data_IF_588369377446
#
_entry.id   IF_588369377446
#
_cell.length_a   1.000
_cell.length_b   1.000
_cell.length_c   1.000
_cell.angle_alpha   90.00
_cell.angle_beta   90.00
_cell.angle_gamma   90.00
#
_symmetry.space_group_name_H-M   'P 1'
#
loop_
_entity.id
_entity.type
_entity.pdbx_description
1 polymer ?
#
# COMPACT_ATOMS: atom_id res chain seq x y z
N UNK A 1 7.25 7.97 8.81
CA UNK A 1 6.86 7.00 7.66
C UNK A 1 4.96 6.67 7.76
N UNK A 2 4.74 6.86 6.06
CA UNK A 2 3.05 6.42 6.04
C UNK A 2 3.05 5.28 6.26
N UNK A 3 1.61 4.53 6.22
CA UNK A 3 0.88 3.49 6.10
C UNK A 3 -0.50 3.21 5.29
N UNK A 4 -0.52 1.96 4.80
CA UNK A 4 -1.90 1.61 4.30
C UNK A 4 -1.66 0.49 3.56
N UNK A 5 -2.96 0.03 2.53
CA UNK A 5 -2.99 -1.07 2.31
C UNK A 5 -2.62 -0.79 0.90
N UNK A 6 -2.31 -2.31 0.26
CA UNK A 6 -2.60 -2.80 -1.27
C UNK A 6 -3.55 -4.04 -1.42
N UNK A 7 -4.42 -3.26 -1.97
CA UNK A 7 -5.80 -4.38 -2.50
C UNK A 7 -5.57 -4.66 -3.37
N UNK A 8 -5.10 -5.76 -4.13
CA UNK A 8 -5.57 -6.01 -5.37
C UNK A 8 -6.74 -7.19 -5.37
N UNK A 9 -7.69 -7.25 -4.96
CA UNK A 9 -8.69 -7.25 -3.76
C UNK A 9 -8.71 -8.75 -4.46
N UNK A 10 -7.82 -9.76 -3.68
CA UNK A 10 -7.59 -10.93 -3.55
C UNK A 10 -9.01 -11.57 -2.88
N UNK A 11 -9.75 -12.35 -3.81
CA UNK A 11 -10.90 -13.00 -2.67
C UNK A 11 -10.69 -15.05 -3.32
N UNK A 12 -10.85 -15.47 -2.23
CA UNK A 12 -10.82 -16.94 -2.47
C UNK A 12 -12.35 -17.71 -3.29
N UNK A 13 -12.36 -18.56 -4.64
CA UNK A 13 -13.12 -18.13 -5.25
C UNK A 13 -13.97 -19.45 -4.55
N UNK A 14 -15.25 -19.09 -4.60
CA UNK A 14 -16.46 -19.73 -3.70
C UNK A 14 -17.54 -18.91 -2.96
N UNK A 15 -16.60 -18.02 -2.59
CA UNK A 15 -17.44 -16.68 -1.67
C UNK A 15 -18.37 -15.84 -2.55
N UNK A 16 -19.38 -15.58 -1.82
CA UNK A 16 -20.33 -14.47 -2.72
C UNK A 16 -19.52 -13.23 -3.15
N UNK A 17 -19.23 -13.01 -4.25
CA UNK A 17 -18.91 -11.70 -4.75
C UNK A 17 -19.26 -10.37 -4.48
N UNK A 18 -20.33 -10.08 -4.10
CA UNK A 18 -21.32 -9.52 -3.43
C UNK A 18 -20.73 -9.07 -1.85
N UNK A 19 -20.86 -10.12 -1.18
CA UNK A 19 -20.19 -10.17 0.38
C UNK A 19 -18.92 -9.64 0.51
N UNK A 20 -18.03 -10.36 -0.32
CA UNK A 20 -16.41 -10.06 -0.60
C UNK A 20 -16.26 -8.13 -0.95
N UNK A 21 -16.90 -7.99 -1.47
CA UNK A 21 -16.64 -6.53 -2.17
C UNK A 21 -17.42 -5.64 -1.30
N UNK A 22 -18.49 -6.18 -0.30
CA UNK A 22 -18.70 -5.66 1.28
C UNK A 22 -18.16 -5.32 1.92
N UNK A 23 -17.03 -6.49 2.23
CA UNK A 23 -15.93 -6.93 2.97
C UNK A 23 -15.02 -5.90 2.62
N UNK A 24 -14.67 -5.66 1.59
CA UNK A 24 -13.43 -4.79 1.45
C UNK A 24 -13.51 -3.42 1.73
N UNK A 25 -14.84 -2.94 1.46
CA UNK A 25 -15.54 -1.69 1.70
C UNK A 25 -15.45 -1.41 3.16
N UNK A 26 -15.79 -2.25 3.97
CA UNK A 26 -15.49 -2.24 5.12
C UNK A 26 -14.34 -2.19 6.00
N UNK A 27 -13.30 -2.87 5.34
CA UNK A 27 -11.63 -2.77 6.31
C UNK A 27 -11.67 -1.70 5.65
N UNK A 28 -11.47 -1.34 4.25
CA UNK A 28 -11.54 0.38 4.01
C UNK A 28 -12.00 1.24 5.15
N UNK A 29 -12.96 1.51 5.49
CA UNK A 29 -13.75 2.18 6.38
C UNK A 29 -12.89 1.77 8.05
N UNK A 30 -12.77 0.60 8.62
CA UNK A 30 -12.39 0.68 9.42
C UNK A 30 -10.70 0.84 9.10
N UNK A 31 -9.81 1.10 8.34
CA UNK A 31 -9.01 1.82 8.22
C UNK A 31 -8.46 3.44 8.51
N UNK A 32 -9.39 3.80 7.83
CA UNK A 32 -9.87 5.41 7.78
C UNK A 32 -10.18 5.91 9.25
N UNK A 33 -10.66 4.86 10.11
CA UNK A 33 -10.91 4.97 11.63
C UNK A 33 -9.64 4.76 12.65
N UNK A 34 -8.78 3.85 12.54
CA UNK A 34 -7.34 3.19 12.65
C UNK A 34 -6.51 4.25 12.21
N UNK A 35 -6.88 5.57 11.22
CA UNK A 35 -5.83 6.65 10.96
C UNK A 35 -4.64 6.48 10.17
N UNK A 36 -4.90 4.98 9.28
CA UNK A 36 -4.56 4.27 8.22
C UNK A 36 -3.90 5.78 7.25
N UNK A 37 -3.10 6.27 6.14
CA UNK A 37 -2.97 7.05 5.34
C UNK A 37 -3.18 6.61 4.01
N UNK A 38 -2.81 5.57 3.90
CA UNK A 38 -3.66 5.50 2.30
C UNK A 38 -4.65 4.21 2.21
N UNK A 39 -4.88 3.31 0.67
CA UNK A 39 -5.75 2.14 0.50
C UNK A 39 -5.48 1.88 -0.84
N UNK A 40 -4.79 1.49 -1.46
CA UNK A 40 -4.71 1.39 -3.39
C UNK A 40 -5.25 -0.31 -3.65
N UNK A 41 -5.95 -0.15 -4.83
CA UNK A 41 -7.17 -1.25 -5.05
C UNK A 41 -6.07 -1.14 -7.02
N UNK A 42 -6.46 -2.66 -7.29
CA UNK A 42 -5.83 -2.95 -8.47
C UNK A 42 -6.95 -3.40 -9.20
N UNK A 43 -6.46 -3.23 -10.57
CA UNK A 43 -7.10 -3.84 -11.46
C UNK A 43 -7.29 -5.28 -12.24
N UNK A 44 -8.13 -6.05 -12.35
CA UNK A 44 -7.98 -7.14 -12.75
C UNK A 44 -9.13 -7.96 -13.57
N UNK A 45 -8.86 -8.53 -14.74
CA UNK A 45 -10.30 -8.86 -15.35
C UNK A 45 -10.22 -10.79 -15.18
N UNK A 46 -9.46 -11.47 -15.06
CA UNK A 46 -9.89 -12.64 -15.08
C UNK A 46 -8.71 -12.91 -13.87
N UNK A 47 -8.68 -14.77 -14.11
CA UNK A 47 -7.77 -15.80 -13.13
C UNK A 47 -8.62 -16.16 -11.52
N UNK A 48 -9.93 -15.02 -11.85
CA UNK A 48 -11.15 -15.69 -10.84
C UNK A 48 -11.33 -15.26 -8.93
N UNK A 49 -9.69 -14.64 -8.83
CA UNK A 49 -9.26 -14.68 -7.28
C UNK A 49 -9.47 -13.17 -7.02
N UNK A 50 -9.00 -12.03 -8.08
CA UNK A 50 -8.85 -10.68 -8.13
C UNK A 50 -10.19 -10.02 -9.47
N UNK A 51 -11.37 -9.81 -8.03
CA UNK A 51 -12.35 -9.45 -9.03
C UNK A 51 -12.97 -8.39 -9.55
N UNK A 52 -12.23 -7.35 -8.89
CA UNK A 52 -12.08 -6.01 -9.11
C UNK A 52 -11.75 -5.58 -10.89
N UNK A 53 -12.51 -5.40 -11.32
CA UNK A 53 -12.56 -4.89 -12.99
C UNK A 53 -12.61 -3.49 -13.21
N UNK A 54 -12.82 -2.58 -12.42
CA UNK A 54 -12.83 -1.30 -11.84
C UNK A 54 -12.88 -0.89 -10.95
N UNK A 55 -11.13 -0.40 -10.21
CA UNK A 55 -11.24 0.25 -8.85
C UNK A 55 -11.49 1.58 -8.99
N UNK A 56 -11.65 1.81 -10.13
CA UNK A 56 -12.18 3.44 -10.12
C UNK A 56 -13.33 3.66 -9.31
N UNK A 57 -14.41 2.44 -9.60
CA UNK A 57 -15.83 2.27 -8.89
C UNK A 57 -15.77 2.20 -7.65
N UNK A 58 -15.27 0.83 -7.29
CA UNK A 58 -14.66 0.75 -5.91
C UNK A 58 -14.15 1.95 -4.74
N UNK A 59 -13.41 2.56 -5.44
CA UNK A 59 -13.14 3.48 -4.88
C UNK A 59 -14.22 4.92 -4.44
N UNK A 60 -14.69 5.02 -5.61
CA UNK A 60 -15.66 5.62 -5.57
C UNK A 60 -16.69 5.56 -4.70
N UNK A 61 -17.40 4.60 -4.34
CA UNK A 61 -17.83 3.96 -3.17
C UNK A 61 -17.23 4.12 -1.78
N UNK A 62 -15.91 3.38 -1.76
CA UNK A 62 -15.14 3.86 -0.05
C UNK A 62 -14.70 5.26 0.02
N UNK A 63 -14.55 6.41 -0.94
CA UNK A 63 -15.08 7.78 -1.04
C UNK A 63 -15.88 8.58 -0.08
N UNK A 64 -17.08 7.53 -0.27
CA UNK A 64 -18.42 8.82 0.23
C UNK A 64 -18.74 7.60 1.59
N UNK A 65 -17.69 6.91 1.88
CA UNK A 65 -18.09 6.55 3.84
C UNK A 65 -16.71 6.45 4.29
N UNK A 66 -15.98 7.50 4.02
CA UNK A 66 -14.79 7.54 4.42
C UNK A 66 -14.30 8.82 4.73
N UNK A 67 -13.40 9.34 5.62
CA UNK A 67 -13.05 11.16 5.91
C UNK A 67 -11.25 11.48 5.09
N UNK A 68 -10.60 11.03 5.64
CA UNK A 68 -9.29 11.05 5.58
C UNK A 68 -8.52 10.27 5.18
N UNK A 69 -8.66 9.15 4.63
CA UNK A 69 -7.82 7.86 3.97
C UNK A 69 -7.26 8.15 2.23
N UNK A 70 -6.19 8.46 1.83
CA UNK A 70 -6.29 9.02 1.00
C UNK A 70 -6.45 7.34 -0.40
N UNK A 71 -6.44 7.31 -1.41
CA UNK A 71 -6.85 6.48 -2.44
C UNK A 71 -5.56 6.35 -3.23
N UNK A 72 -5.26 5.46 -3.91
CA UNK A 72 -4.67 5.03 -5.36
C UNK A 72 -5.21 4.04 -5.95
N UNK A 73 -5.32 3.70 -7.21
CA UNK A 73 -4.91 2.67 -7.58
C UNK A 73 -4.12 1.97 -7.78
N UNK A 74 -3.88 0.57 -8.15
CA UNK A 74 -2.89 -0.18 -8.09
C UNK A 74 -3.10 -1.58 -8.46
N UNK A 75 -3.10 -1.38 -9.93
CA UNK A 75 -3.23 -0.36 -10.73
C UNK A 75 -4.28 0.25 -11.64
N UNK A 76 -4.13 0.89 -12.41
CA UNK A 76 -4.55 0.87 -13.41
C UNK A 76 -4.04 0.71 -14.96
N UNK A 77 -4.29 -0.32 -15.40
CA UNK A 77 -3.60 -0.39 -16.70
C UNK A 77 -3.78 -0.05 -17.64
N UNK A 78 -2.83 1.21 -17.89
CA UNK A 78 -3.40 1.77 -19.34
C UNK A 78 -3.83 1.05 -20.71
N UNK A 79 -2.99 -0.18 -20.63
CA UNK A 79 -3.08 -0.71 -22.18
C UNK A 79 -4.56 -0.70 -22.23
N UNK A 80 -5.23 -1.34 -21.44
CA UNK A 80 -6.74 -1.38 -21.42
C UNK A 80 -7.82 -0.49 -21.44
N UNK A 81 -7.17 1.09 -21.35
CA UNK A 81 -7.99 2.01 -21.90
C UNK A 81 -7.74 2.69 -22.82
N UNK A 82 -8.76 3.54 -23.07
CA UNK A 82 -8.38 4.67 -24.36
C UNK A 82 -7.68 5.71 -23.60
N UNK A 83 -6.59 6.25 -23.47
CA UNK A 83 -5.94 7.17 -22.94
C UNK A 83 -6.76 8.31 -22.37
N UNK A 84 -7.74 9.12 -23.25
CA UNK A 84 -8.37 10.07 -22.96
C UNK A 84 -9.24 9.71 -21.75
N UNK A 85 -10.30 8.71 -22.24
CA UNK A 85 -11.22 8.08 -21.42
C UNK A 85 -11.09 7.29 -19.92
N UNK A 86 -9.43 7.66 -19.95
CA UNK A 86 -8.94 6.73 -18.62
C UNK A 86 -8.45 7.88 -17.97
N UNK A 87 -8.05 9.17 -18.49
CA UNK A 87 -7.54 10.56 -17.91
C UNK A 87 -9.01 10.88 -17.52
N UNK A 88 -9.75 11.23 -18.41
CA UNK A 88 -11.37 11.85 -18.38
C UNK A 88 -11.88 11.57 -16.65
N UNK A 89 -11.61 9.73 -16.87
CA UNK A 89 -12.08 9.13 -15.45
C UNK A 89 -11.43 9.22 -14.05
N UNK A 90 -10.09 9.15 -14.27
CA UNK A 90 -9.02 9.55 -13.37
C UNK A 90 -8.90 11.35 -12.81
N UNK A 91 -9.11 11.92 -13.48
CA UNK A 91 -9.86 13.53 -12.80
C UNK A 91 -10.98 13.55 -12.13
N UNK A 92 -12.10 12.68 -12.77
CA UNK A 92 -13.46 12.80 -12.16
C UNK A 92 -13.05 12.23 -10.36
N UNK A 93 -12.56 11.32 -10.65
CA UNK A 93 -12.27 10.38 -9.24
C UNK A 93 -11.70 10.97 -8.59
N UNK A 94 -10.88 11.97 -9.04
CA UNK A 94 -9.80 13.10 -8.40
C UNK A 94 -10.87 13.87 -7.36
N UNK A 95 -11.74 14.44 -8.34
CA UNK A 95 -13.00 15.60 -8.13
C UNK A 95 -13.79 15.01 -6.98
N UNK A 96 -14.08 13.49 -6.96
CA UNK A 96 -14.83 12.98 -6.03
C UNK A 96 -14.49 12.68 -4.93
N UNK A 97 -12.92 12.20 -5.33
CA UNK A 97 -12.06 12.51 -3.26
C UNK A 97 -11.80 13.64 -3.11
N UNK A 98 -11.94 14.64 -3.48
CA UNK A 98 -11.69 16.02 -3.22
C UNK A 98 -10.31 16.20 -3.23
N UNK A 99 -9.62 15.21 -4.12
CA UNK A 99 -7.77 15.30 -3.68
C UNK A 99 -7.49 14.18 -3.09
N UNK A 100 -7.96 12.93 -2.44
CA UNK A 100 -7.88 12.00 -1.77
C UNK A 100 -7.12 10.89 -3.07
N UNK A 101 -6.84 11.13 -4.12
CA UNK A 101 -6.74 9.86 -4.97
C UNK A 101 -5.04 10.34 -5.34
N UNK A 102 -4.59 8.94 -5.96
CA UNK A 102 -3.10 9.03 -6.52
C UNK A 102 -3.77 7.90 -7.57
N UNK A 103 -3.44 8.53 -9.30
CA UNK A 103 -3.26 7.60 -10.02
C UNK A 103 -2.63 6.62 -10.30
N UNK A 104 -2.58 5.32 -9.83
CA UNK A 104 -1.69 4.53 -10.03
C UNK A 104 -1.33 3.64 -11.09
N UNK A 105 -0.70 4.01 -12.74
CA UNK A 105 -0.40 3.38 -13.86
C UNK A 105 0.41 1.64 -13.77
N UNK A 106 -0.22 1.07 -14.68
CA UNK A 106 1.48 0.04 -15.21
C UNK A 106 0.44 -0.98 -16.10
N UNK A 107 1.50 -1.56 -16.69
CA UNK A 107 1.05 -2.44 -17.83
C UNK A 107 -0.06 -3.08 -18.23
N UNK A 108 -0.76 -3.75 -16.72
CA UNK A 108 -1.50 -4.97 -16.50
C UNK A 108 -0.36 -6.13 -16.09
N UNK A 109 -1.03 -7.04 -15.14
CA UNK A 109 0.23 -8.23 -14.74
C UNK A 109 -0.35 -9.51 -15.47
N UNK A 110 -2.00 -9.92 -15.36
CA UNK A 110 -2.33 -11.07 -16.08
C UNK A 110 -1.89 -11.19 -17.33
N UNK A 111 -1.62 -12.20 -17.60
CA UNK A 111 -1.61 -12.42 -19.12
C UNK A 111 -2.80 -13.04 -19.84
N UNK A 112 -3.91 -13.91 -18.92
CA UNK A 112 -5.24 -13.65 -19.58
C UNK A 112 -5.59 -12.60 -19.56
N UNK A 113 -5.53 -11.84 -18.56
CA UNK A 113 -6.48 -10.45 -19.04
C UNK A 113 -5.89 -9.50 -20.42
N UNK A 114 -5.05 -9.82 -20.90
CA UNK A 114 -4.22 -9.54 -22.44
C UNK A 114 -4.81 -9.75 -23.18
N UNK A 115 -4.83 -11.40 -23.08
CA UNK A 115 -5.04 -12.43 -24.10
C UNK A 115 -7.09 -11.62 -23.84
N UNK A 116 -7.10 -12.12 -22.98
CA UNK A 116 -9.25 -11.63 -23.40
C UNK A 116 -9.29 -10.11 -23.86
N UNK A 117 -8.67 -9.23 -24.02
CA UNK A 117 -8.50 -7.82 -24.71
C UNK A 117 -7.79 -7.94 -26.19
N UNK A 118 -6.97 -8.89 -26.62
CA UNK A 118 -6.18 -9.08 -28.03
C UNK A 118 -5.15 -8.40 -27.29
N UNK A 119 -4.59 -8.12 -26.93
CA UNK A 119 -3.54 -7.77 -26.45
C UNK A 119 -2.22 -8.65 -25.80
N UNK A 120 -1.06 -8.27 -26.65
CA UNK A 120 0.01 -9.25 -26.98
C UNK A 120 0.45 -8.67 -25.51
N UNK A 121 1.20 -9.67 -24.76
CA UNK A 121 1.97 -9.51 -23.33
C UNK A 121 2.80 -8.49 -23.63
N UNK A 122 4.10 -9.07 -25.01
CA UNK A 122 4.66 -8.16 -25.00
C UNK A 122 4.68 -6.75 -25.11
N UNK A 123 3.66 -6.14 -25.51
CA UNK A 123 3.29 -4.98 -26.56
C UNK A 123 3.01 -4.01 -25.27
N UNK A 124 2.53 -4.19 -23.71
CA UNK A 124 2.06 -3.97 -22.91
C UNK A 124 2.72 -2.62 -22.69
N UNK A 125 4.09 -3.20 -22.53
CA UNK A 125 4.93 -2.28 -22.07
C UNK A 125 5.15 -0.64 -22.73
N UNK A 126 5.19 -0.43 -24.28
CA UNK A 126 5.37 -0.09 -24.90
C UNK A 126 3.93 1.52 -24.76
N UNK A 127 2.66 0.29 -24.81
CA UNK A 127 1.45 1.02 -25.01
C UNK A 127 1.33 1.90 -23.52
N UNK A 128 2.43 1.03 -22.05
CA UNK A 128 2.13 1.63 -20.93
C UNK A 128 2.60 2.79 -21.41
N UNK A 129 3.68 3.25 -21.88
CA UNK A 129 4.58 4.29 -22.19
C UNK A 129 4.30 5.00 -23.15
N UNK A 130 3.55 4.55 -24.29
CA UNK A 130 2.76 5.94 -25.10
C UNK A 130 1.62 6.66 -24.07
N UNK A 131 0.63 5.64 -23.78
CA UNK A 131 -0.54 5.81 -23.20
C UNK A 131 -0.20 6.54 -21.23
N UNK A 132 0.93 6.79 -21.07
CA UNK A 132 1.34 7.58 -20.25
C UNK A 132 1.64 9.27 -20.49
N UNK A 133 2.22 8.96 -21.43
CA UNK A 133 2.93 10.40 -22.22
C UNK A 133 1.75 11.34 -21.96
N UNK A 134 0.81 10.95 -23.00
CA UNK A 134 -0.52 11.23 -23.44
C UNK A 134 -1.37 11.59 -22.33
N UNK A 135 -1.89 10.74 -21.35
CA UNK A 135 -1.98 10.89 -19.84
C UNK A 135 -1.64 11.65 -18.88
N UNK A 136 -0.23 12.08 -19.00
CA UNK A 136 0.38 13.21 -18.09
C UNK A 136 -0.28 14.59 -18.82
N UNK A 137 0.23 14.98 -20.04
CA UNK A 137 -0.51 15.77 -20.84
C UNK A 137 -1.95 16.16 -20.45
N UNK A 138 -2.63 15.03 -20.69
CA UNK A 138 -4.03 15.61 -20.50
C UNK A 138 -4.28 16.05 -19.20
N UNK A 139 -4.04 15.44 -18.10
CA UNK A 139 -4.18 15.33 -16.83
C UNK A 139 -3.63 17.39 -16.77
N UNK A 140 -2.69 17.86 -16.89
CA UNK A 140 -1.82 19.10 -16.64
C UNK A 140 -2.72 19.85 -17.48
N UNK A 141 -3.39 19.64 -18.14
CA UNK A 141 -4.43 20.47 -18.92
C UNK A 141 -4.01 20.77 -20.50
N UNK A 142 -2.82 20.13 -20.94
CA UNK A 142 -2.19 20.43 -22.52
C UNK A 142 -3.37 19.80 -23.16
N UNK A 143 -3.71 20.45 -24.59
CA UNK A 143 -3.78 19.85 -25.42
C UNK A 143 -2.94 18.83 -26.56
N UNK A 144 -3.41 17.78 -26.50
CA UNK A 144 -2.96 16.44 -27.24
C UNK A 144 -2.88 15.97 -28.52
N UNK A 145 -1.97 15.70 -29.39
CA UNK A 145 -2.08 15.31 -30.62
C UNK A 145 -1.05 14.16 -30.54
N UNK A 146 -1.51 13.02 -31.09
CA UNK A 146 -0.77 11.66 -30.60
C UNK A 146 -1.52 10.71 -31.50
N UNK A 147 -0.78 10.22 -32.35
CA UNK A 147 -1.27 8.93 -33.20
C UNK A 147 0.01 7.84 -32.78
N UNK A 148 -0.73 6.38 -32.36
CA UNK A 148 -0.13 5.13 -31.98
C UNK A 148 -1.15 3.93 -33.20
N UNK A 149 -0.41 2.84 -33.13
CA UNK A 149 -1.09 1.78 -33.54
C UNK A 149 -2.42 1.19 -32.64
N UNK A 150 -2.72 2.10 -31.54
CA UNK A 150 -3.23 1.40 -31.18
C UNK A 150 -4.38 2.59 -29.92
N UNK A 151 -4.29 3.62 -30.47
CA UNK A 151 -5.09 4.94 -30.21
C UNK A 151 -4.57 6.51 -31.12
N UNK A 152 -5.76 7.22 -31.28
CA UNK A 152 -5.70 8.05 -31.76
C UNK A 152 -5.78 9.30 -31.12
N UNK A 153 -5.23 10.38 -30.24
CA UNK A 153 -5.79 11.75 -30.12
C UNK A 153 -5.66 13.15 -31.11
N UNK A 154 -6.72 13.51 -31.27
CA UNK A 154 -6.72 14.71 -31.80
C UNK A 154 -7.63 16.15 -31.44
N UNK A 155 -6.85 17.19 -30.64
CA UNK A 155 -6.83 18.31 -30.67
C UNK A 155 -7.33 17.46 -28.97
N UNK A 156 -7.18 16.46 -28.24
CA UNK A 156 -7.75 16.14 -27.10
C UNK A 156 -7.53 16.71 -26.01
N UNK A 157 -8.23 17.12 -24.94
CA UNK A 157 -7.87 18.09 -24.05
C UNK A 157 -9.33 17.68 -22.83
N UNK A 158 -9.59 17.58 -21.50
CA UNK A 158 -10.38 17.18 -20.46
C UNK A 158 -11.04 18.76 -20.43
N UNK A 159 -11.82 18.23 -20.20
CA UNK A 159 -12.93 19.36 -19.63
C UNK A 159 -13.43 19.50 -18.50
N UNK A 160 -12.51 18.43 -17.49
CA UNK A 160 -12.72 18.96 -15.93
C UNK A 160 -11.10 18.07 -16.01
N UNK A 161 -11.05 19.22 -15.55
CA UNK A 161 -9.23 19.15 -14.61
C UNK A 161 -9.00 18.61 -13.18
N UNK A 162 -8.09 17.43 -12.73
CA UNK A 162 -7.96 16.90 -11.58
C UNK A 162 -8.36 18.12 -10.30
N UNK A 163 -8.64 17.85 -9.62
CA UNK A 163 -9.16 18.68 -8.53
C UNK A 163 -7.40 19.33 -7.45
N UNK A 164 -6.67 18.15 -7.67
CA UNK A 164 -5.30 18.65 -7.26
C UNK A 164 -4.62 19.48 -8.55
N UNK A 165 -5.58 19.56 -9.26
CA UNK A 165 -4.38 20.44 -10.47
C UNK A 165 -3.51 20.08 -11.35
N UNK A 166 -2.40 20.72 -11.75
CA UNK A 166 -1.33 20.04 -12.19
C UNK A 166 -0.48 19.23 -11.89
N UNK A 167 -0.32 19.38 -10.62
CA UNK A 167 0.53 18.45 -9.34
C UNK A 167 0.00 17.28 -9.16
N UNK A 168 -1.26 17.39 -9.94
CA UNK A 168 -2.05 15.27 -9.44
C UNK A 168 -1.18 14.64 -9.51
N UNK A 169 -1.09 13.89 -8.06
CA UNK A 169 0.60 12.30 -8.25
C UNK A 169 -0.11 11.46 -8.50
N UNK A 170 1.05 10.93 -9.73
CA UNK A 170 1.07 9.93 -10.42
C UNK A 170 1.60 8.98 -9.76
N UNK A 171 1.61 7.65 -9.88
CA UNK A 171 2.42 6.58 -9.77
C UNK A 171 2.34 5.55 -10.42
N UNK A 172 3.93 5.35 -10.74
CA UNK A 172 4.05 3.74 -11.50
C UNK A 172 4.53 2.65 -11.07
N UNK A 173 3.90 1.67 -11.46
CA UNK A 173 3.93 0.39 -10.47
C UNK A 173 5.02 -0.20 -11.28
N UNK A 174 6.04 -0.80 -10.28
CA UNK A 174 6.98 -1.53 -10.85
C UNK A 174 6.85 -2.55 -9.78
N UNK A 175 7.45 -4.50 -10.98
CA UNK A 175 7.27 -5.71 -9.93
C UNK A 175 8.39 -6.21 -10.11
N UNK A 176 8.76 -6.84 -10.99
CA UNK A 176 10.33 -7.11 -11.47
C UNK A 176 11.00 -6.84 -12.39
N UNK A 177 10.54 -6.18 -13.28
CA UNK A 177 11.34 -5.31 -14.49
C UNK A 177 11.74 -3.67 -14.34
N UNK A 178 13.03 -3.33 -14.89
CA UNK A 178 12.97 -2.12 -14.48
C UNK A 178 12.38 -0.88 -14.94
N UNK A 179 11.50 -1.26 -16.16
CA UNK A 179 10.50 -0.55 -17.04
C UNK A 179 9.81 0.51 -16.32
N UNK A 180 8.57 -0.03 -14.73
CA UNK A 180 8.31 0.88 -14.39
C UNK A 180 8.98 1.65 -13.87
N UNK A 181 10.27 1.38 -13.06
CA UNK A 181 11.02 2.50 -12.40
C UNK A 181 11.52 3.57 -13.53
N UNK A 182 12.24 3.01 -14.47
CA UNK A 182 12.45 4.09 -15.53
C UNK A 182 11.57 4.61 -16.07
N UNK A 183 10.25 4.21 -16.55
CA UNK A 183 9.30 5.45 -16.49
C UNK A 183 9.01 6.41 -15.84
N UNK A 184 8.89 5.91 -14.49
CA UNK A 184 8.61 6.81 -12.93
C UNK A 184 9.64 7.84 -13.24
N UNK A 185 11.23 7.63 -13.29
CA UNK A 185 11.63 8.72 -13.41
C UNK A 185 12.01 9.47 -14.26
N UNK A 186 11.46 9.11 -15.63
CA UNK A 186 11.47 10.13 -16.74
C UNK A 186 10.24 10.61 -17.12
N UNK A 187 9.19 10.82 -16.41
CA UNK A 187 7.98 11.46 -16.15
C UNK A 187 8.33 12.43 -14.71
N UNK A 188 8.95 12.00 -13.67
CA UNK A 188 8.97 12.58 -12.53
C UNK A 188 7.81 12.04 -11.68
N UNK A 189 7.75 10.75 -11.61
CA UNK A 189 6.18 10.41 -11.11
C UNK A 189 6.67 9.63 -9.80
N UNK A 190 5.72 9.04 -8.85
CA UNK A 190 5.93 8.24 -7.27
C UNK A 190 5.93 6.66 -8.06
N UNK A 191 6.88 5.93 -6.80
CA UNK A 191 6.82 4.73 -7.53
C UNK A 191 6.04 3.96 -6.47
N UNK A 192 5.42 2.84 -7.40
CA UNK A 192 5.07 1.65 -6.34
C UNK A 192 5.47 0.43 -6.58
N UNK A 193 6.32 0.20 -5.84
CA UNK A 193 7.15 -0.98 -6.00
C UNK A 193 6.36 -2.38 -4.96
N UNK A 194 5.78 -3.35 -6.08
CA UNK A 194 4.94 -4.61 -5.29
C UNK A 194 5.97 -5.56 -6.00
N UNK A 195 6.33 -6.50 -4.47
CA UNK A 195 7.45 -7.33 -4.56
C UNK A 195 8.78 -7.03 -4.79
N UNK A 196 8.93 -5.85 -4.21
CA UNK A 196 10.33 -4.94 -3.82
C UNK A 196 11.16 -5.71 -2.33
N UNK A 197 10.31 -6.52 -1.45
CA UNK A 197 10.67 -7.01 -0.56
C UNK A 197 10.98 -8.70 -0.65
N UNK A 198 10.96 -8.98 -1.84
CA UNK A 198 11.49 -10.67 -2.31
C UNK A 198 13.22 -10.02 -2.37
N UNK A 199 14.21 -10.75 -1.82
CA UNK A 199 15.57 -11.08 -2.04
C UNK A 199 15.88 -11.62 -3.27
N UNK A 200 15.10 -12.41 -3.68
CA UNK A 200 15.51 -12.84 -4.99
C UNK A 200 14.81 -12.30 -6.18
N UNK A 201 14.04 -11.55 -5.51
CA UNK A 201 13.11 -10.60 -6.90
C UNK A 201 13.84 -9.70 -7.45
N UNK A 202 15.23 -10.26 -7.99
CA UNK A 202 16.18 -9.40 -9.07
C UNK A 202 16.14 -7.98 -9.14
N UNK A 203 15.64 -6.98 -10.25
CA UNK A 203 16.05 -5.82 -10.43
C UNK A 203 14.69 -5.20 -9.32
N UNK A 204 13.47 -5.68 -8.68
CA UNK A 204 12.94 -5.49 -8.26
C UNK A 204 13.16 -4.91 -6.61
N UNK A 205 14.43 -5.44 -5.95
CA UNK A 205 14.53 -5.57 -4.46
C UNK A 205 14.98 -4.01 -4.32
N UNK A 206 14.72 -3.43 -3.18
CA UNK A 206 14.70 -2.45 -2.44
C UNK A 206 15.87 -1.42 -2.44
N UNK A 207 17.40 -1.98 -2.92
CA UNK A 207 18.24 -1.88 -2.66
C UNK A 207 19.07 -0.69 -4.04
N UNK A 208 18.19 -1.47 -5.52
CA UNK A 208 18.61 -1.33 -6.51
C UNK A 208 17.57 -0.47 -7.39
N UNK A 209 16.39 -0.56 -6.24
CA UNK A 209 15.16 0.24 -7.92
C UNK A 209 15.41 1.83 -7.24
N UNK A 210 15.54 2.28 -6.17
CA UNK A 210 16.01 3.81 -6.01
C UNK A 210 16.96 4.46 -6.59
N UNK A 211 18.16 3.62 -7.26
CA UNK A 211 19.27 4.17 -7.41
C UNK A 211 18.91 4.52 -8.87
N UNK A 212 18.25 3.62 -9.66
CA UNK A 212 17.77 3.56 -11.12
C UNK A 212 17.09 4.83 -11.02
N UNK A 213 16.06 4.73 -10.35
CA UNK A 213 14.86 5.78 -9.93
C UNK A 213 15.20 7.10 -10.62
N UNK A 214 16.14 7.70 -9.78
CA UNK A 214 17.18 8.87 -9.65
C UNK A 214 18.17 8.97 -10.64
N UNK A 215 18.36 7.90 -11.33
CA UNK A 215 19.32 8.37 -12.05
C UNK A 215 18.29 8.53 -13.61
N UNK A 216 17.09 8.20 -14.28
CA UNK A 216 16.32 8.08 -15.02
C UNK A 216 15.23 9.53 -14.41
N UNK A 217 15.62 10.10 -13.33
CA UNK A 217 15.21 11.35 -13.00
C UNK A 217 15.77 12.16 -13.31
N UNK A 218 17.53 12.33 -13.28
CA UNK A 218 18.17 13.11 -13.56
C UNK A 218 18.27 13.58 -15.02
N UNK A 219 18.61 12.30 -15.86
CA UNK A 219 18.36 12.19 -16.79
C UNK A 219 17.38 13.13 -17.90
N UNK A 220 16.28 12.65 -17.68
CA UNK A 220 14.76 13.49 -17.73
C UNK A 220 14.75 15.25 -17.10
N UNK A 221 16.06 16.00 -16.55
CA UNK A 221 15.63 17.34 -15.54
C UNK A 221 14.81 16.58 -14.67
N UNK A 222 14.28 15.99 -14.36
CA UNK A 222 13.37 15.96 -12.62
C UNK A 222 13.68 15.61 -11.42
N UNK A 223 13.17 16.22 -10.90
CA UNK A 223 13.20 15.23 -9.35
C UNK A 223 12.65 14.52 -8.82
N UNK A 224 12.82 13.23 -7.59
CA UNK A 224 11.85 12.88 -6.98
C UNK A 224 12.30 12.25 -5.38
N UNK A 225 11.21 12.01 -5.11
CA UNK A 225 11.86 12.14 -3.58
C UNK A 225 11.30 10.81 -3.16
N UNK A 226 11.66 9.98 -2.22
CA UNK A 226 11.36 8.99 -1.09
C UNK A 226 10.47 8.96 -0.69
N UNK A 227 10.39 10.26 -0.41
CA UNK A 227 8.46 10.55 0.50
C UNK A 227 7.90 9.88 -0.31
N UNK A 228 7.66 9.95 -1.95
CA UNK A 228 6.56 9.13 -2.57
C UNK A 228 6.77 7.70 -2.97
N UNK A 229 7.89 7.06 -2.57
CA UNK A 229 8.27 5.88 -3.05
C UNK A 229 7.16 4.95 -1.96
N UNK A 230 6.10 4.13 -2.54
CA UNK A 230 5.61 3.00 -1.48
C UNK A 230 6.12 1.70 -2.23
N UNK A 231 6.43 0.69 -0.88
CA UNK A 231 6.71 -0.52 -1.08
C UNK A 231 5.75 -1.38 -0.38
N UNK A 232 5.44 -2.33 -1.13
CA UNK A 232 4.04 -3.67 -0.14
C UNK A 232 4.97 -4.56 0.32
N UNK A 233 4.53 -4.97 1.07
CA UNK A 233 5.14 -6.14 1.95
C UNK A 233 3.73 -6.94 2.53
N UNK A 234 3.82 -8.36 2.50
CA UNK A 234 2.75 -9.25 3.08
C UNK A 234 2.83 -8.86 4.64
N UNK A 235 1.83 -8.94 5.70
CA UNK A 235 2.02 -8.65 6.85
C UNK A 235 0.79 -8.82 7.60
N UNK A 236 1.10 -10.18 8.14
CA UNK A 236 -0.22 -10.37 9.29
C UNK A 236 0.03 -10.30 10.75
N UNK A 237 -0.54 -9.80 11.56
CA UNK A 237 0.31 -9.61 13.25
C UNK A 237 -0.62 -9.82 14.02
N UNK A 238 -0.80 -10.70 15.20
CA UNK A 238 -1.71 -11.53 16.04
C UNK A 238 -1.29 -11.12 17.34
N UNK A 239 -1.38 -10.92 18.51
CA UNK A 239 -1.04 -11.21 19.60
C UNK A 239 0.14 -12.19 19.92
N UNK A 240 0.55 -13.80 19.42
CA UNK A 240 0.94 -14.27 20.05
C UNK A 240 1.32 -14.70 18.25
N UNK A 241 2.53 -15.65 18.09
CA UNK A 241 3.21 -16.08 16.27
C UNK A 241 2.37 -17.32 16.25
N UNK A 242 1.54 -18.38 17.63
CA UNK A 242 0.33 -19.28 17.19
C UNK A 242 -0.76 -18.60 16.64
N UNK A 243 -1.37 -17.76 17.41
CA UNK A 243 -2.55 -17.09 16.74
C UNK A 243 -2.04 -16.88 15.11
N UNK A 244 -1.25 -16.16 14.56
CA UNK A 244 -1.24 -15.65 13.89
C UNK A 244 -1.09 -16.51 12.52
N UNK A 245 -0.27 -17.63 12.97
CA UNK A 245 -0.25 -18.58 12.26
C UNK A 245 -1.51 -19.56 12.10
N UNK A 246 -2.38 -19.29 12.95
CA UNK A 246 -3.45 -20.17 12.70
C UNK A 246 -5.16 -19.33 12.05
N UNK A 247 -4.32 -18.14 12.58
CA UNK A 247 -5.58 -16.78 11.36
C UNK A 247 -5.14 -17.06 9.70
N UNK A 248 -3.92 -17.20 9.44
CA UNK A 248 -3.78 -17.52 8.38
C UNK A 248 -3.53 -19.04 7.28
N UNK A 249 -3.88 -19.80 7.97
CA UNK A 249 -3.88 -21.56 8.04
C UNK A 249 -4.04 -21.52 6.59
N UNK A 250 -5.85 -20.97 6.47
CA UNK A 250 -6.73 -21.45 5.08
C UNK A 250 -5.72 -20.68 3.85
N UNK A 251 -6.03 -19.65 4.42
CA UNK A 251 -5.70 -18.30 3.55
C UNK A 251 -4.38 -18.56 2.56
N UNK A 252 -3.38 -18.71 3.41
CA UNK A 252 -1.81 -18.74 2.91
C UNK A 252 -1.66 -20.28 1.71
N UNK A 253 -2.73 -21.77 2.40
CA UNK A 253 -2.85 -22.11 1.00
C UNK A 253 -3.65 -22.11 -0.21
N UNK A 254 -4.68 -21.05 -0.35
CA UNK A 254 -5.25 -20.79 -1.45
C UNK A 254 -4.16 -19.82 -1.70
N UNK A 255 -3.68 -18.79 -1.28
CA UNK A 255 -2.83 -18.07 -2.28
C UNK A 255 -1.49 -18.65 -2.45
N UNK A 256 -1.38 -19.97 -2.09
CA UNK A 256 0.31 -20.65 -2.68
C UNK A 256 -0.34 -21.09 -4.07
N UNK A 257 -1.59 -22.10 -4.24
CA UNK A 257 -2.04 -22.07 -5.42
C UNK A 257 -2.32 -21.18 -6.21
N UNK A 258 -2.79 -19.73 -6.00
CA UNK A 258 -2.77 -18.73 -7.02
C UNK A 258 -1.23 -18.57 -7.23
N UNK A 259 -0.05 -18.41 -6.67
CA UNK A 259 1.07 -17.82 -6.84
C UNK A 259 1.28 -18.55 -7.89
N UNK A 260 1.02 -20.46 -7.88
CA UNK A 260 1.59 -21.03 -8.39
C UNK A 260 1.10 -21.55 -10.14
N UNK A 261 -0.39 -20.57 -9.83
CA UNK A 261 -0.55 -20.66 -11.42
C UNK A 261 -0.91 -19.33 -12.14
N UNK A 262 -0.62 -18.58 -11.12
CA UNK A 262 -0.81 -17.05 -11.91
C UNK A 262 0.69 -16.31 -12.63
N UNK A 263 0.67 -14.97 -12.81
CA UNK A 263 1.56 -14.69 -13.58
C UNK A 263 3.08 -14.50 -13.14
N UNK A 264 3.34 -15.20 -12.08
CA UNK A 264 4.11 -15.04 -10.73
C UNK A 264 4.85 -16.03 -11.50
N UNK A 265 3.98 -17.65 -11.68
CA UNK A 265 4.69 -18.91 -11.84
C UNK A 265 5.37 -18.97 -13.31
N UNK A 266 6.92 -18.81 -13.27
CA UNK A 266 7.68 -19.20 -14.39
C UNK A 266 7.77 -20.85 -15.03
N UNK A 267 7.00 -21.65 -14.83
CA UNK A 267 6.76 -22.85 -14.94
C UNK A 267 5.84 -23.32 -14.82
N UNK A 268 5.22 -24.55 -14.93
CA UNK A 268 4.01 -25.32 -14.18
C UNK A 268 4.58 -26.13 -13.14
N UNK A 269 3.68 -25.60 -11.68
CA UNK A 269 4.38 -25.80 -10.38
C UNK A 269 3.42 -27.54 -10.75
N UNK A 270 3.48 -28.64 -10.24
CA UNK A 270 2.67 -29.59 -9.16
C UNK A 270 2.25 -29.04 -7.79
N UNK A 271 0.89 -27.82 -7.68
CA UNK A 271 0.58 -27.65 -7.36
C UNK A 271 0.34 -28.46 -5.40
N UNK A 272 0.09 -29.74 -5.71
CA UNK A 272 -0.53 -30.42 -4.71
C UNK A 272 0.46 -31.16 -3.93
N UNK A 273 1.82 -31.42 -5.03
CA UNK A 273 3.29 -31.83 -4.30
C UNK A 273 4.41 -30.95 -3.50
N UNK A 274 3.87 -29.83 -3.89
CA UNK A 274 4.44 -28.42 -3.47
C UNK A 274 3.62 -28.31 -1.74
N UNK A 275 2.12 -28.70 -2.14
CA UNK A 275 1.54 -27.99 -0.63
C UNK A 275 2.08 -29.26 0.27
N UNK A 276 1.79 -30.47 -0.43
CA UNK A 276 2.47 -31.61 0.55
C UNK A 276 3.95 -32.19 0.84
N UNK A 277 4.66 -31.57 0.13
CA UNK A 277 6.50 -31.23 0.65
C UNK A 277 6.23 -30.36 1.57
N UNK A 278 5.79 -29.40 2.21
CA UNK A 278 6.41 -28.97 3.57
C UNK A 278 4.85 -28.55 4.16
N UNK A 279 5.03 -28.09 5.83
CA UNK A 279 3.96 -28.03 6.51
C UNK A 279 3.62 -26.66 6.44
N UNK A 280 2.50 -26.46 7.38
CA UNK A 280 1.84 -25.15 7.12
C UNK A 280 2.93 -24.18 7.82
N UNK A 281 3.56 -24.44 9.26
CA UNK A 281 4.51 -23.77 9.59
C UNK A 281 5.78 -23.41 9.31
N UNK A 282 6.09 -24.54 8.53
CA UNK A 282 7.04 -24.39 7.51
C UNK A 282 7.44 -23.41 6.35
N UNK A 283 6.21 -23.22 5.57
CA UNK A 283 5.88 -21.73 4.65
C UNK A 283 5.56 -20.49 5.69
N UNK A 284 4.85 -20.68 6.69
CA UNK A 284 4.86 -19.30 7.57
C UNK A 284 6.80 -18.66 7.87
N UNK A 285 7.05 -20.33 8.15
CA UNK A 285 8.56 -19.52 8.65
C UNK A 285 9.39 -19.14 7.63
N UNK A 286 9.27 -19.67 6.32
CA UNK A 286 10.24 -19.77 4.67
C UNK A 286 9.97 -18.34 4.69
N UNK A 287 8.62 -17.74 4.95
CA UNK A 287 8.14 -16.41 4.52
C UNK A 287 8.88 -15.17 5.21
N UNK A 288 9.15 -15.87 6.65
CA UNK A 288 9.45 -14.62 7.55
C UNK A 288 11.29 -15.01 7.41
N UNK A 289 11.61 -15.96 7.11
CA UNK A 289 13.00 -16.05 7.35
C UNK A 289 13.76 -15.36 5.74
N UNK A 290 12.80 -15.39 4.81
CA UNK A 290 13.25 -14.54 3.14
C UNK A 290 13.21 -13.05 3.86
N UNK A 291 12.06 -12.67 4.62
CA UNK A 291 12.30 -11.66 4.59
C UNK A 291 11.19 -10.63 3.71
N UNK A 292 10.49 -11.39 2.68
CA UNK A 292 9.65 -10.68 1.62
C UNK A 292 8.49 -10.20 2.52
N UNK A 293 7.90 -10.50 3.27
CA UNK A 293 7.38 -10.31 4.72
C UNK A 293 6.92 -10.64 6.09
N UNK A 294 5.94 -11.01 6.85
CA UNK A 294 5.78 -11.03 8.33
C UNK A 294 4.64 -11.86 8.64
N UNK A 295 4.47 -12.43 9.20
CA UNK A 295 3.04 -13.20 9.89
C UNK A 295 3.69 -13.82 11.66
N UNK A 296 3.56 -13.03 12.52
CA UNK A 296 3.79 -13.38 13.92
C UNK A 296 3.45 -11.88 14.93
N UNK A 297 4.09 -11.75 15.35
CA UNK A 297 3.64 -10.52 16.31
C UNK A 297 3.82 -8.95 15.82
N UNK A 298 3.23 -8.17 16.58
CA UNK A 298 3.43 -6.73 15.75
C UNK A 298 5.38 -6.53 16.23
N UNK A 299 5.92 -6.97 17.03
CA UNK A 299 7.10 -6.63 17.02
C UNK A 299 8.10 -7.26 15.86
N UNK A 300 7.83 -8.40 15.64
CA UNK A 300 8.35 -9.00 14.27
C UNK A 300 8.17 -7.87 13.19
N UNK A 301 7.21 -7.31 13.00
CA UNK A 301 6.70 -6.96 11.88
C UNK A 301 7.31 -4.96 12.22
N UNK A 302 7.58 -4.65 13.36
CA UNK A 302 8.84 -3.34 13.70
C UNK A 302 10.11 -3.96 12.93
N UNK A 303 10.78 -5.21 13.45
CA UNK A 303 11.67 -5.59 12.32
C UNK A 303 12.03 -5.65 11.36
N UNK A 304 10.55 -5.92 10.67
CA UNK A 304 10.79 -6.42 8.95
C UNK A 304 10.95 -4.67 8.92
N UNK A 305 10.05 -4.05 8.75
CA UNK A 305 10.11 -2.54 8.39
C UNK A 305 11.71 -1.63 8.76
N UNK A 306 12.38 -2.17 9.70
CA UNK A 306 13.72 -1.52 10.40
C UNK A 306 14.59 -2.02 9.16
N UNK A 307 15.02 -3.35 9.30
CA UNK A 307 15.50 -3.79 7.71
C UNK A 307 15.19 -3.18 6.59
N UNK A 308 13.87 -3.37 5.91
CA UNK A 308 13.45 -2.98 4.86
C UNK A 308 13.93 -1.46 4.78
N UNK A 309 14.03 -0.39 5.59
CA UNK A 309 14.13 0.99 5.82
C UNK A 309 15.78 0.89 5.61
N UNK A 310 16.63 -0.07 6.20
CA UNK A 310 17.95 -0.02 6.67
C UNK A 310 18.13 -0.74 4.73
N UNK A 311 18.33 -1.63 4.41
CA UNK A 311 17.99 -1.77 2.63
C UNK A 311 17.97 -0.92 1.81
N UNK A 312 16.72 -0.24 2.18
CA UNK A 312 16.46 0.87 0.84
C UNK A 312 16.93 2.28 1.33
N UNK A 313 17.58 2.39 2.63
CA UNK A 313 17.84 3.64 2.81
C UNK A 313 16.95 4.65 2.82
N UNK A 314 15.74 4.03 3.16
CA UNK A 314 14.25 4.71 3.32
C UNK A 314 13.43 4.76 2.22
N UNK A 315 12.03 4.79 2.55
CA UNK A 315 10.52 5.13 1.75
C UNK A 315 9.95 5.64 2.28
N UNK A 316 8.70 6.45 1.49
CA UNK A 316 7.49 7.25 2.27
C UNK A 316 6.63 6.38 3.05
N UNK A 317 5.91 5.14 2.31
CA UNK A 317 4.95 4.66 2.30
C UNK A 317 4.93 2.96 2.83
N UNK A 318 4.84 2.39 3.78
CA UNK A 318 4.73 0.41 3.78
C UNK A 318 2.86 0.35 3.31
N UNK A 319 2.85 -0.14 2.28
CA UNK A 319 1.08 -1.04 2.11
C UNK A 319 1.50 -2.33 2.45
N UNK A 320 0.35 -2.54 3.21
CA UNK A 320 0.39 -4.37 3.57
C UNK A 320 -0.19 -5.07 2.28
N UNK A 321 0.10 -5.86 2.44
CA UNK A 321 -0.33 -6.56 0.84
C UNK A 321 -2.22 -7.04 1.63
N UNK A 322 -2.69 -6.53 0.83
CA UNK A 322 -4.23 -6.76 0.71
C UNK A 322 -4.82 -8.57 0.83
N UNK A 323 -5.25 -9.29 1.23
CA UNK A 323 -5.38 -10.72 0.65
C UNK A 323 -6.57 -11.40 1.59
N UNK A 324 -7.15 -12.27 1.63
CA UNK A 324 -7.90 -13.50 2.38
C UNK A 324 -7.58 -14.10 3.29
N UNK A 325 -6.11 -14.15 3.53
CA UNK A 325 -5.15 -14.81 4.03
C UNK A 325 -5.96 -15.62 5.71
N UNK A 326 -6.54 -14.40 6.15
CA UNK A 326 -7.58 -14.80 7.65
C UNK A 326 -8.82 -13.95 7.54
N UNK A 327 -9.27 -14.48 8.10
CA UNK A 327 -11.04 -14.34 8.08
C UNK A 327 -11.08 -12.71 8.93
N UNK A 328 -12.15 -12.43 8.38
CA UNK A 328 -12.65 -10.74 8.32
C UNK A 328 -12.15 -9.86 9.62
N UNK A 329 -12.64 -11.19 11.23
CA UNK A 329 -12.32 -10.85 12.40
C UNK A 329 -11.08 -10.23 12.95
N UNK A 330 -10.11 -11.49 12.47
CA UNK A 330 -8.36 -11.29 12.31
C UNK A 330 -8.05 -10.51 11.54
N UNK A 331 -8.56 -10.12 10.31
CA UNK A 331 -7.91 -9.04 9.22
C UNK A 331 -7.90 -7.82 10.56
N UNK A 332 -9.23 -7.45 10.55
CA UNK A 332 -9.05 -6.22 11.21
C UNK A 332 -8.58 -6.11 12.49
N UNK A 333 -8.52 -7.34 13.36
CA UNK A 333 -7.81 -7.52 14.42
C UNK A 333 -6.47 -7.49 14.12
N UNK A 334 -5.74 -7.11 13.29
CA UNK A 334 -4.34 -7.60 12.41
C UNK A 334 -4.60 -6.33 12.56
N UNK A 335 -4.87 -5.23 11.73
CA UNK A 335 -5.16 -3.86 11.74
C UNK A 335 -5.24 -3.10 12.87
N UNK A 336 -5.45 -3.07 13.81
CA UNK A 336 -6.15 -2.75 14.92
C UNK A 336 -4.60 -2.88 15.49
N UNK A 337 -3.61 -3.93 15.87
CA UNK A 337 -2.80 -4.32 16.98
C UNK A 337 -1.49 -3.34 15.68
N UNK A 338 -1.34 -3.34 14.40
CA UNK A 338 -0.59 -2.79 13.77
C UNK A 338 -0.53 -1.22 13.55
N UNK A 339 -1.78 -0.69 14.14
CA UNK A 339 -2.28 0.60 14.15
C UNK A 339 -1.67 1.15 15.84
N UNK A 340 -1.79 0.36 16.52
CA UNK A 340 -1.58 0.31 17.78
C UNK A 340 -0.63 0.09 18.23
N UNK A 341 0.30 -0.56 17.91
CA UNK A 341 2.00 -1.27 17.81
C UNK A 341 2.83 -1.09 17.06
N UNK A 342 2.76 -1.08 16.07
CA UNK A 342 3.68 -0.20 14.97
C UNK A 342 3.66 0.42 14.40
N UNK A 343 2.58 1.28 13.74
CA UNK A 343 2.63 2.91 13.05
C UNK A 343 3.62 3.56 14.01
N UNK A 344 3.00 3.82 15.28
CA UNK A 344 3.22 4.92 16.17
C UNK A 344 4.94 4.52 16.18
N UNK A 345 5.44 3.60 16.27
CA UNK A 345 7.16 3.72 16.37
C UNK A 345 7.82 4.00 15.52
N UNK A 346 6.84 4.45 14.02
CA UNK A 346 7.33 4.83 12.62
C UNK A 346 6.90 6.37 12.44
N UNK A 347 5.89 6.58 13.41
CA UNK A 347 5.41 7.83 13.43
C UNK A 347 5.94 8.67 14.26
N UNK A 348 6.79 8.39 15.11
CA UNK A 348 7.02 8.98 16.23
C UNK A 348 6.28 9.88 17.39
N UNK A 349 5.51 9.15 17.56
CA UNK A 349 3.88 9.57 18.58
C UNK A 349 4.74 9.31 19.72
N UNK A 350 4.99 7.93 19.77
CA UNK A 350 5.55 7.20 21.26
C UNK A 350 6.44 8.17 22.06
N UNK A 351 7.58 8.47 21.07
CA UNK A 351 8.63 9.02 21.94
C UNK A 351 8.64 9.87 23.15
N UNK A 352 7.75 11.06 23.05
CA UNK A 352 7.59 11.71 23.74
C UNK A 352 6.92 11.21 24.87
N UNK A 353 5.68 10.34 24.92
CA UNK A 353 5.43 9.88 26.11
C UNK A 353 6.34 8.70 26.54
N UNK A 354 7.04 8.25 26.12
CA UNK A 354 7.76 7.23 26.90
C UNK A 354 8.98 8.09 27.43
N UNK A 355 9.83 9.35 26.79
CA UNK A 355 10.30 10.29 27.39
C UNK A 355 10.03 11.14 28.75
N UNK A 356 8.53 11.18 28.81
CA UNK A 356 7.54 11.68 29.89
C UNK A 356 8.01 10.60 31.32
N UNK A 357 7.45 9.29 30.40
CA UNK A 357 7.40 8.70 31.25
C UNK A 357 8.87 8.58 32.14
N UNK A 358 9.87 8.11 31.58
CA UNK A 358 11.38 8.18 31.96
C UNK A 358 11.43 9.02 32.86
N UNK A 359 11.38 10.23 32.28
CA UNK A 359 11.77 11.73 33.46
C UNK A 359 10.91 10.98 34.86
N UNK A 360 9.81 11.18 34.64
CA UNK A 360 8.74 10.86 36.10
C UNK A 360 9.02 9.83 36.94
N UNK A 361 9.53 8.78 36.29
CA UNK A 361 9.91 7.32 37.05
C UNK A 361 11.56 7.46 37.73
N UNK A 362 12.67 8.15 36.83
CA UNK A 362 13.91 8.60 37.21
C UNK A 362 13.70 9.81 38.90
N UNK A 363 12.52 10.70 38.44
CA UNK A 363 12.46 11.47 39.54
C UNK A 363 11.06 11.42 40.60
N UNK A 364 11.03 9.92 40.62
CA UNK A 364 10.03 9.76 41.08
C UNK A 364 10.05 10.33 42.87
N UNK A 365 11.37 9.90 43.66
CA UNK A 365 11.35 10.13 45.03
C UNK A 365 11.52 11.63 44.99
N UNK A 366 12.13 12.36 44.59
CA UNK A 366 12.10 14.13 44.36
C UNK A 366 11.06 14.51 44.09
N UNK A 367 9.62 14.25 42.95
CA UNK A 367 8.20 14.67 42.68
C UNK A 367 7.65 14.32 44.24
N UNK A 368 7.61 13.23 44.39
CA UNK A 368 6.96 12.49 45.75
C UNK A 368 7.08 13.24 46.77
N UNK A 369 8.26 13.59 47.17
CA UNK A 369 8.82 14.52 48.27
C UNK A 369 8.32 16.20 47.82
N UNK A 370 8.25 16.78 47.23
CA UNK A 370 7.79 17.97 46.41
C UNK A 370 6.16 18.13 46.95
N UNK A 371 5.88 16.86 46.36
CA UNK A 371 3.94 16.48 46.75
C UNK A 371 3.93 16.54 47.69
N UNK A 372 4.66 15.84 48.56
CA UNK A 372 4.32 15.93 49.92
C UNK A 372 3.98 17.40 51.06
N UNK A 373 5.24 17.99 50.50
CA UNK A 373 5.96 19.26 51.07
C UNK A 373 4.71 20.35 50.91
N UNK A 374 4.22 20.59 49.47
CA UNK A 374 3.19 21.56 48.72
C UNK A 374 1.54 20.94 50.00
N UNK A 375 1.31 19.51 49.91
CA UNK A 375 0.19 19.08 50.90
C UNK A 375 0.01 20.10 52.15
N UNK A 376 1.33 19.83 52.79
CA UNK A 376 1.62 19.90 54.25
C UNK A 376 1.82 21.18 54.63
N UNK A 377 1.81 22.26 53.80
CA UNK A 377 2.07 23.95 53.44
C UNK A 377 0.67 24.28 53.36
N UNK A 378 0.11 23.60 52.34
CA UNK A 378 -1.35 23.83 52.26
C UNK A 378 -2.53 23.63 53.69
N UNK A 379 -2.25 22.54 54.06
CA UNK A 379 -2.75 22.15 55.33
C UNK A 379 -2.54 23.18 56.45
N UNK A 380 -1.18 23.49 56.83
CA UNK A 380 -1.22 24.56 57.46
C UNK A 380 -1.81 25.73 57.48
N UNK A 381 -1.72 26.08 56.45
CA UNK A 381 -2.43 27.42 55.65
C UNK A 381 -3.95 27.70 56.40
N UNK A 382 -4.92 26.10 55.69
CA UNK A 382 -5.96 26.38 55.73
C UNK A 382 -6.31 25.94 57.80
N UNK A 383 -5.12 25.48 58.42
CA UNK A 383 -4.90 25.42 60.09
C UNK A 383 -5.22 27.43 60.51
N UNK A 384 -4.17 28.01 60.24
CA UNK A 384 -3.60 29.05 60.67
C UNK A 384 -4.71 30.01 60.29
N UNK A 385 -5.51 29.84 58.60
CA UNK A 385 -6.64 30.44 58.66
C UNK A 385 -7.80 30.42 59.61
N UNK A 386 -8.24 29.04 60.12
CA UNK A 386 -9.39 28.41 60.66
C UNK A 386 -9.49 29.33 62.19
N UNK A 387 -7.93 29.12 63.06
CA UNK A 387 -7.81 29.70 63.71
C UNK A 387 -7.95 31.44 64.04
N UNK A 388 -7.72 32.16 63.17
CA UNK A 388 -7.78 33.39 63.07
C UNK A 388 -9.27 33.81 62.76
N UNK A 389 -10.13 32.75 62.70
CA UNK A 389 -11.64 33.04 62.89
C UNK A 389 -12.23 33.05 63.84
#
# INVERSE_FOLDING_TARGET
MKFGIFMSPYHIPGKSPSVALGHDLEIIEHMDRLGFDEVWVGEHHSGGFEIVSAPDLLIAAAAQRTSSIRFGSGVMSVPYHHPLVLAGRVSLLDNLTRGRFTFGAGPGALVTDAHMMGIEPGEQRRMLEQGLEAIVGLLRGETVDMETDWFTLRDARLQLLPYQGREMEIAVASVRSPSGVRLAGRFGCSLLSIAATDPNGGFSFVGDTWRLMQERAQEAGRSVSRSSWRVVAPIHVAETKEQAYEDVRHGMVEMSKFGATGPFAGEAVDIEAMLASTSHEERIDGLNASGMGVVGTPDMAVELIERLEKQSGGFGTLLLAGSDWANQSATKRSLELFAQYVMPEFQGTVAPLRSSWDRLYAGRQGFGAQFRAAQDKAIAEDAAERASR
#
